data_IF_626333034892
#
_entry.id   IF_626333034892
#
_cell.length_a   1.000
_cell.length_b   1.000
_cell.length_c   1.000
_cell.angle_alpha   90.00
_cell.angle_beta   90.00
_cell.angle_gamma   90.00
#
_symmetry.space_group_name_H-M   'P 1'
#
loop_
_entity.id
_entity.type
_entity.pdbx_description
1 polymer ?
#
# COMPACT_ATOMS: atom_id res chain seq x y z
N UNK A 1 0.41 2.60 24.33
CA UNK A 1 0.19 3.00 23.92
C UNK A 1 0.34 2.99 23.28
N UNK A 2 0.57 2.90 23.36
CA UNK A 2 -0.41 3.87 22.17
C UNK A 2 -0.41 3.86 21.60
N UNK A 3 0.23 3.84 21.26
CA UNK A 3 -0.17 4.31 20.57
C UNK A 3 -0.07 4.24 20.18
N UNK A 4 0.51 4.17 19.96
CA UNK A 4 0.32 4.84 19.77
C UNK A 4 0.57 4.90 18.85
N UNK A 5 1.09 4.67 18.90
CA UNK A 5 0.60 5.00 18.29
C UNK A 5 0.77 5.08 17.78
N UNK A 6 1.08 4.95 17.98
CA UNK A 6 1.18 4.93 17.47
C UNK A 6 0.17 5.38 16.85
N UNK A 7 0.89 5.58 16.80
CA UNK A 7 0.10 6.14 16.38
C UNK A 7 -0.06 5.27 16.05
N UNK A 8 0.20 5.94 15.61
CA UNK A 8 -0.70 5.98 15.33
C UNK A 8 -0.77 5.79 14.92
N UNK A 9 -0.07 5.58 15.03
CA UNK A 9 -0.84 5.36 15.36
C UNK A 9 -1.10 5.32 14.96
N UNK A 10 -0.53 5.08 15.14
CA UNK A 10 -1.65 4.91 15.03
C UNK A 10 -1.91 4.87 15.11
N UNK A 11 -1.60 4.95 15.45
CA UNK A 11 -2.63 4.99 15.57
C UNK A 11 -3.15 4.73 14.84
N UNK A 12 -2.95 4.40 14.83
CA UNK A 12 -4.07 3.36 14.27
C UNK A 12 -4.59 3.51 15.13
N UNK A 13 -5.81 3.08 15.32
CA UNK A 13 -6.79 3.10 16.47
C UNK A 13 -7.48 1.69 16.87
N UNK A 14 -8.30 1.29 17.52
CA UNK A 14 -8.66 0.26 18.06
C UNK A 14 -9.62 0.01 16.75
N UNK A 15 -10.55 1.07 16.53
CA UNK A 15 -11.60 0.90 15.81
C UNK A 15 -10.73 0.34 14.27
N UNK A 16 -9.58 0.98 13.46
CA UNK A 16 -9.18 0.53 12.71
C UNK A 16 -9.05 -0.78 12.55
N UNK A 17 -8.22 -1.13 14.09
CA UNK A 17 -7.76 -2.75 13.90
C UNK A 17 -9.12 -3.64 13.62
N UNK A 18 -10.13 -2.99 14.64
CA UNK A 18 -11.32 -3.33 13.78
C UNK A 18 -12.27 -3.76 12.69
N UNK A 19 -11.85 -2.72 12.21
CA UNK A 19 -12.11 -2.34 10.66
C UNK A 19 -11.40 -3.43 9.23
N UNK A 20 -10.11 -3.34 9.80
CA UNK A 20 -9.59 -3.97 9.21
C UNK A 20 -9.11 -5.77 9.61
N UNK A 21 -9.94 -6.39 10.38
CA UNK A 21 -9.91 -7.49 10.77
C UNK A 21 -10.37 -8.42 9.15
N UNK A 22 -9.53 -9.42 9.33
CA UNK A 22 -9.69 -10.69 8.40
C UNK A 22 -8.39 -9.76 7.07
N UNK A 23 -8.50 -8.33 6.75
CA UNK A 23 -7.65 -7.61 5.67
C UNK A 23 -5.98 -8.08 6.28
N UNK A 24 -5.44 -8.99 5.11
CA UNK A 24 -4.22 -9.18 5.37
C UNK A 24 -3.28 -8.33 4.85
N UNK A 25 -2.36 -8.11 5.00
CA UNK A 25 -1.23 -6.93 4.98
C UNK A 25 -0.50 -7.55 4.20
N UNK A 26 0.50 -6.77 3.60
CA UNK A 26 1.83 -7.27 2.82
C UNK A 26 2.60 -6.25 3.03
N UNK A 27 4.08 -6.73 3.06
CA UNK A 27 5.27 -5.96 3.28
C UNK A 27 5.68 -4.80 2.11
N UNK A 28 6.14 -3.83 2.44
CA UNK A 28 6.65 -2.85 1.67
C UNK A 28 7.91 -3.17 1.70
N UNK A 29 8.88 -3.27 0.40
CA UNK A 29 9.86 -3.80 0.47
C UNK A 29 10.72 -2.64 1.47
N UNK A 30 11.86 -3.89 1.83
CA UNK A 30 13.10 -3.32 2.79
C UNK A 30 13.45 -2.84 2.08
N UNK A 31 14.49 -1.51 3.29
CA UNK A 31 15.68 -0.15 2.16
C UNK A 31 14.83 0.49 1.22
N UNK A 32 13.03 0.15 1.58
CA UNK A 32 12.88 1.89 0.49
C UNK A 32 12.08 2.36 1.36
N UNK A 33 11.81 3.78 0.89
CA UNK A 33 10.60 4.62 1.83
C UNK A 33 9.59 5.03 0.43
N UNK A 34 8.24 4.08 0.34
CA UNK A 34 7.81 4.23 -0.76
C UNK A 34 6.74 5.26 -0.71
N UNK A 35 6.79 6.08 -1.89
CA UNK A 35 5.92 7.44 -2.27
C UNK A 35 4.28 6.80 -2.39
N UNK A 36 3.48 7.14 -1.83
CA UNK A 36 1.92 7.30 -1.89
C UNK A 36 1.45 8.31 -2.75
N UNK A 37 0.97 8.26 -3.65
CA UNK A 37 -0.17 8.72 -4.61
C UNK A 37 -1.11 9.07 -4.67
N UNK A 38 -2.08 9.79 -4.62
CA UNK A 38 -3.34 10.12 -4.60
C UNK A 38 -4.31 8.98 -5.96
N UNK A 39 -3.42 8.68 -6.73
CA UNK A 39 -4.10 7.94 -7.35
C UNK A 39 -2.93 6.61 -8.48
N UNK A 40 -3.52 5.83 -9.30
CA UNK A 40 -2.28 5.13 -9.97
C UNK A 40 -1.59 4.99 -10.63
N UNK A 41 -0.44 5.86 -10.58
CA UNK A 41 0.29 6.02 -11.45
C UNK A 41 1.35 7.58 -10.69
N UNK A 42 2.42 8.05 -12.00
CA UNK A 42 3.19 8.59 -11.72
C UNK A 42 2.68 10.28 -11.85
N UNK A 43 1.60 10.30 -12.55
CA UNK A 43 0.97 11.83 -12.74
C UNK A 43 0.50 12.26 -11.41
N UNK A 44 -0.04 11.29 -10.59
CA UNK A 44 -0.74 11.87 -9.73
C UNK A 44 0.05 12.41 -8.53
N UNK A 45 -0.08 13.56 -7.73
CA UNK A 45 1.04 13.87 -6.81
C UNK A 45 1.30 12.90 -5.71
N UNK A 46 2.05 12.75 -4.82
CA UNK A 46 2.49 12.29 -3.55
C UNK A 46 1.96 13.07 -2.59
N UNK A 47 1.27 12.11 -1.77
CA UNK A 47 0.41 12.46 -0.41
C UNK A 47 0.91 11.93 0.73
N UNK A 48 2.01 11.01 0.81
CA UNK A 48 2.76 11.00 2.01
C UNK A 48 3.84 9.81 1.15
N UNK A 49 4.99 9.55 2.40
CA UNK A 49 5.82 8.60 1.87
C UNK A 49 5.79 7.19 3.16
N UNK A 50 5.87 6.17 2.93
CA UNK A 50 5.97 5.21 4.12
C UNK A 50 7.04 4.96 4.16
N UNK A 51 7.65 4.58 5.48
CA UNK A 51 9.21 4.54 5.94
C UNK A 51 8.67 2.89 5.25
N UNK A 52 10.70 2.46 5.09
CA UNK A 52 10.40 0.93 4.76
C UNK A 52 10.17 0.12 5.64
N UNK A 53 9.81 -1.48 5.62
CA UNK A 53 9.31 -2.63 5.97
C UNK A 53 7.84 -2.58 6.62
N UNK A 54 7.19 -1.21 6.57
CA UNK A 54 5.88 -1.02 6.69
C UNK A 54 4.79 -1.81 5.93
N UNK A 55 3.91 -2.55 6.65
CA UNK A 55 3.28 -3.36 5.86
C UNK A 55 2.14 -2.82 5.82
N UNK A 56 0.87 -3.11 4.43
CA UNK A 56 0.07 -2.43 4.12
C UNK A 56 -0.83 -3.23 3.46
N UNK A 57 -2.18 -3.09 3.64
CA UNK A 57 -3.34 -3.70 3.57
C UNK A 57 -3.49 -3.16 1.66
N UNK A 58 -4.18 -4.28 1.18
CA UNK A 58 -5.05 -3.99 -0.22
C UNK A 58 -6.12 -4.12 -0.14
N UNK A 59 -7.09 -2.91 -0.47
CA UNK A 59 -8.40 -3.23 -0.93
C UNK A 59 -8.69 -3.24 -2.09
N UNK A 60 -8.10 -2.87 -3.19
CA UNK A 60 -8.17 -3.05 -4.57
C UNK A 60 -6.92 -2.77 -5.31
N UNK A 61 -7.07 -3.26 -6.89
CA UNK A 61 -6.35 -2.43 -7.41
C UNK A 61 -6.53 -2.48 -8.70
N UNK A 62 -5.75 -1.19 -9.23
CA UNK A 62 -6.01 -0.53 -10.39
C UNK A 62 -4.90 -0.67 -11.61
N UNK A 63 -5.00 -0.86 -12.44
CA UNK A 63 -3.52 -0.65 -13.84
C UNK A 63 -3.34 0.80 -13.73
N UNK A 64 -2.21 1.48 -14.33
CA UNK A 64 -1.20 2.42 -13.92
C UNK A 64 0.14 2.69 -14.64
N UNK A 65 0.72 3.49 -14.40
CA UNK A 65 2.37 3.29 -14.81
C UNK A 65 3.05 2.56 -14.28
N UNK A 66 3.60 2.19 -15.52
CA UNK A 66 4.19 0.62 -15.26
C UNK A 66 5.59 0.96 -14.31
N UNK A 67 5.99 0.55 -13.51
CA UNK A 67 7.01 1.03 -12.54
C UNK A 67 7.91 -0.33 -12.22
N UNK A 68 9.16 -0.77 -12.68
CA UNK A 68 9.91 -1.72 -12.32
C UNK A 68 10.29 -1.40 -10.74
N UNK A 69 10.44 -2.34 -10.12
CA UNK A 69 10.82 -2.30 -8.69
C UNK A 69 11.37 -3.61 -8.28
N UNK A 70 11.81 -3.92 -7.14
CA UNK A 70 12.26 -5.42 -6.41
C UNK A 70 11.74 -6.54 -6.63
N UNK A 71 9.95 -6.35 -6.68
CA UNK A 71 9.33 -7.80 -6.99
C UNK A 71 8.89 -7.34 -8.34
N UNK A 72 9.44 -7.20 -9.20
CA UNK A 72 8.96 -7.33 -10.93
C UNK A 72 8.51 -5.72 -11.65
N UNK A 73 8.53 -6.09 -12.56
CA UNK A 73 7.94 -4.52 -13.10
C UNK A 73 6.26 -5.04 -13.52
N UNK A 74 5.31 -3.99 -12.77
CA UNK A 74 3.90 -4.39 -13.27
C UNK A 74 3.54 -2.72 -13.62
N UNK A 75 2.43 -3.02 -14.08
CA UNK A 75 1.53 -1.26 -13.80
C UNK A 75 0.12 -1.23 -12.87
N UNK A 76 0.76 -2.35 -12.35
CA UNK A 76 -0.62 -2.56 -10.37
C UNK A 76 -0.21 -1.77 -9.89
N UNK A 77 -1.56 -1.13 -9.06
CA UNK A 77 -1.06 -0.35 -8.23
C UNK A 77 -2.14 -0.46 -7.09
N UNK A 78 -1.95 -0.43 -5.98
CA UNK A 78 -2.15 -0.92 -4.97
C UNK A 78 -2.86 0.03 -4.02
N UNK A 79 -4.15 -0.43 -4.23
CA UNK A 79 -5.08 1.09 -3.31
C UNK A 79 -5.06 0.38 -1.66
N UNK A 80 -4.54 1.57 -0.91
CA UNK A 80 -4.28 1.34 0.46
C UNK A 80 -4.79 1.60 1.57
N UNK A 81 -5.73 3.03 1.19
CA UNK A 81 -6.14 3.48 1.86
C UNK A 81 -7.26 4.56 0.78
N UNK A 82 -8.06 4.88 1.54
CA UNK A 82 -8.95 6.43 0.33
C UNK A 82 -7.69 7.35 -0.04
N UNK A 83 -8.14 7.26 -1.51
CA UNK A 83 -7.20 7.66 -2.40
C UNK A 83 -5.82 7.92 -2.01
N UNK A 84 -5.64 6.72 -1.52
CA UNK A 84 -3.57 6.54 -1.81
C UNK A 84 -3.09 5.08 -2.44
N UNK A 85 -2.34 5.45 -3.20
CA UNK A 85 -1.83 4.73 -4.15
C UNK A 85 -0.61 3.78 -3.45
N UNK A 86 -0.14 2.71 -4.06
CA UNK A 86 1.51 2.50 -4.28
C UNK A 86 1.55 1.42 -5.28
N UNK A 87 3.03 1.91 -5.96
CA UNK A 87 3.26 0.49 -6.69
C UNK A 87 3.41 -0.54 -6.06
N UNK A 88 2.52 -1.61 -6.97
CA UNK A 88 2.78 -3.15 -6.82
C UNK A 88 4.40 -3.56 -6.70
N UNK A 89 5.18 -2.94 -7.22
CA UNK A 89 6.55 -3.35 -7.93
C UNK A 89 7.54 -3.77 -6.22
N UNK A 90 6.57 -2.53 -5.61
CA UNK A 90 7.21 -2.40 -4.67
C UNK A 90 6.54 -2.89 -3.31
N UNK A 91 6.06 -3.90 -3.31
CA UNK A 91 4.58 -4.65 -2.54
C UNK A 91 5.05 -6.34 -2.46
N UNK A 92 5.08 -7.07 -1.64
CA UNK A 92 5.47 -8.43 -1.39
C UNK A 92 4.11 -9.31 -1.24
N UNK A 93 3.54 -9.22 -1.94
CA UNK A 93 2.41 -10.22 -2.20
C UNK A 93 2.27 -11.48 -2.34
N UNK A 94 3.67 -11.95 -2.98
CA UNK A 94 3.82 -13.02 -3.36
C UNK A 94 3.07 -13.69 -5.31
N UNK A 95 2.74 -12.80 -5.37
CA UNK A 95 2.04 -13.04 -6.92
C UNK A 95 2.62 -11.83 -7.79
N UNK A 96 2.51 -12.39 -9.01
CA UNK A 96 2.65 -10.99 -9.99
C UNK A 96 2.22 -10.67 -10.87
N UNK A 97 0.86 -10.79 -10.46
CA UNK A 97 -0.73 -10.48 -11.41
C UNK A 97 -1.35 -9.78 -9.60
N UNK A 98 -2.66 -9.75 -10.12
CA UNK A 98 -3.95 -9.02 -9.01
C UNK A 98 -4.01 -10.34 -8.14
N UNK A 99 -4.10 -9.41 -7.12
CA UNK A 99 -4.55 -10.43 -5.77
C UNK A 99 -5.76 -9.87 -4.96
N UNK A 100 -6.36 -9.02 -5.98
CA UNK A 100 -7.67 -8.16 -5.05
C UNK A 100 -8.68 -7.97 -6.13
N UNK A 101 -10.02 -7.48 -6.30
CA UNK A 101 -10.87 -7.09 -6.96
C UNK A 101 -10.21 -6.15 -7.65
N UNK A 102 -10.56 -5.57 -8.39
CA UNK A 102 -10.02 -4.21 -9.23
C UNK A 102 -10.86 -2.69 -8.83
N UNK A 103 -10.37 -2.04 -8.38
CA UNK A 103 -10.94 -0.34 -8.05
C UNK A 103 -11.60 -0.49 -8.93
N UNK A 104 -12.93 0.47 -8.99
CA UNK A 104 -14.31 0.94 -9.46
C UNK A 104 -14.06 2.34 -9.89
#
# INVERSE_FOLDING_TARGET
>A
MSVDRVEEAENIGAAEAVATAGLTYYPVAPGVRLNVRSGPGTSYPIVKVLPEGIKVPIFCQSPGTTISGPYGTTNIWDNIADSQFVSDAYVRTGSDGYIAARCA
#
